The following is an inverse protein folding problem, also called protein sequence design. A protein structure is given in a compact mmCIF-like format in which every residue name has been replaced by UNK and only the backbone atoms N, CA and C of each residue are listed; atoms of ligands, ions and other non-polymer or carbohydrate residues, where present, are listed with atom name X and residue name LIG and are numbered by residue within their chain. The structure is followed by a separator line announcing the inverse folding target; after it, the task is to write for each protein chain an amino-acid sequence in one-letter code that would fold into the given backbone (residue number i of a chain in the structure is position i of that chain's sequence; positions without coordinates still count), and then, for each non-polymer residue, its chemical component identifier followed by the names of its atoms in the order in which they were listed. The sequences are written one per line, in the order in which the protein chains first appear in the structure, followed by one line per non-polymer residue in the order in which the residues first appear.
data_IF_433729544174
#
_entry.id   IF_433729544174
#
_cell.length_a   1.000
_cell.length_b   1.000
_cell.length_c   1.000
_cell.angle_alpha   90.00
_cell.angle_beta   90.00
_cell.angle_gamma   90.00
#
_symmetry.space_group_name_H-M   'P 1'
#
loop_
_entity.id
_entity.type
_entity.pdbx_description
1 polymer ?
#
# COMPACT_ATOMS: atom_id res chain seq x y z
N UNK A 1 9.47 -13.86 -17.49
CA UNK A 1 9.43 -12.53 -17.48
C UNK A 1 7.33 -12.26 -17.21
N UNK A 2 6.91 -13.20 -17.91
CA UNK A 2 5.23 -13.05 -17.71
C UNK A 2 4.87 -13.68 -16.28
N UNK A 3 5.74 -14.98 -15.91
CA UNK A 3 5.43 -15.43 -14.52
C UNK A 3 5.49 -14.48 -13.13
N UNK A 4 6.83 -13.24 -13.53
CA UNK A 4 7.43 -12.44 -12.80
C UNK A 4 6.42 -11.28 -12.53
N UNK A 5 5.47 -10.82 -13.58
CA UNK A 5 4.57 -9.93 -13.83
C UNK A 5 3.29 -10.56 -13.22
N UNK A 6 2.59 -11.41 -13.15
CA UNK A 6 1.71 -12.53 -11.86
C UNK A 6 2.20 -12.17 -10.66
N UNK A 7 3.47 -12.78 -10.86
CA UNK A 7 3.50 -12.79 -8.92
C UNK A 7 3.66 -10.68 -8.61
N UNK A 8 3.93 -10.13 -9.61
CA UNK A 8 4.10 -8.53 -9.21
C UNK A 8 3.00 -8.25 -8.59
N UNK A 9 1.58 -8.21 -9.87
CA UNK A 9 0.00 -8.38 -9.49
C UNK A 9 -0.30 -9.06 -8.59
N UNK A 10 0.15 -9.79 -8.36
CA UNK A 10 -0.60 -10.94 -7.05
C UNK A 10 -0.25 -10.01 -5.54
N UNK A 11 1.03 -9.56 -5.65
CA UNK A 11 1.39 -8.96 -4.43
C UNK A 11 0.74 -7.57 -4.07
N UNK A 12 0.37 -6.93 -5.03
CA UNK A 12 -0.22 -5.75 -5.20
C UNK A 12 -1.70 -6.02 -4.40
N UNK A 13 -2.57 -7.29 -5.60
CA UNK A 13 -4.07 -7.48 -5.39
C UNK A 13 -3.93 -8.09 -3.79
N UNK A 14 -3.14 -8.56 -2.96
CA UNK A 14 -3.20 -9.08 -1.88
C UNK A 14 -2.63 -7.71 -0.84
N UNK A 15 -1.73 -6.89 -1.14
CA UNK A 15 -1.94 -5.49 -0.38
C UNK A 15 -2.86 -4.78 -0.27
N UNK A 16 -3.60 -4.69 -1.57
CA UNK A 16 -4.80 -4.33 -1.56
C UNK A 16 -5.66 -4.69 -0.62
N UNK A 17 -6.00 -5.50 -0.49
CA UNK A 17 -7.10 -7.05 0.40
C UNK A 17 -6.99 -6.68 1.65
N UNK A 18 -5.66 -7.01 2.06
CA UNK A 18 -5.29 -6.50 3.62
C UNK A 18 -5.70 -5.30 4.03
N UNK A 19 -5.51 -3.78 2.74
CA UNK A 19 -5.68 -2.24 2.98
C UNK A 19 -7.12 -2.63 3.49
N UNK A 20 -7.97 -3.08 2.56
CA UNK A 20 -9.58 -3.39 2.78
C UNK A 20 -10.23 -3.91 3.92
N UNK A 21 -9.42 -4.87 4.06
CA UNK A 21 -9.95 -5.47 5.29
C UNK A 21 -9.78 -4.79 6.70
N UNK A 22 -8.23 -4.32 7.00
CA UNK A 22 -7.93 -3.09 7.43
C UNK A 22 -8.61 -2.05 7.73
N UNK A 23 -8.79 -1.27 6.70
CA UNK A 23 -9.80 -0.18 6.92
C UNK A 23 -11.01 -0.49 7.72
N UNK A 24 -11.98 -2.19 7.14
CA UNK A 24 -13.58 -2.05 8.01
C UNK A 24 -12.95 -2.50 9.75
N UNK A 25 -11.58 -3.27 9.91
CA UNK A 25 -11.31 -2.92 11.29
C UNK A 25 -11.00 -1.65 11.92
N UNK A 26 -10.53 -0.83 11.30
CA UNK A 26 -10.30 0.59 11.59
C UNK A 26 -11.53 1.00 12.23
N UNK A 27 -12.62 1.36 11.85
CA UNK A 27 -13.96 1.57 12.14
C UNK A 27 -14.53 1.31 13.33
N UNK A 28 -14.32 -0.55 13.34
CA UNK A 28 -14.60 -1.25 14.83
C UNK A 28 -14.07 -0.89 15.90
N UNK A 29 -12.57 -0.77 15.79
CA UNK A 29 -11.48 0.18 16.73
C UNK A 29 -11.42 1.15 17.41
N UNK A 30 -12.09 2.01 16.43
CA UNK A 30 -12.11 3.45 16.91
C UNK A 30 -10.56 3.90 16.62
N UNK A 31 -9.61 3.44 15.85
CA UNK A 31 -8.48 4.09 15.17
C UNK A 31 -8.41 4.69 14.10
N UNK A 32 -7.72 5.66 13.79
CA UNK A 32 -7.70 6.37 12.99
C UNK A 32 -7.09 5.18 11.02
N UNK A 33 -7.54 5.45 10.39
CA UNK A 33 -7.22 4.29 9.23
C UNK A 33 -5.71 4.72 8.73
N UNK A 34 -5.33 5.94 8.41
CA UNK A 34 -3.69 6.08 8.53
C UNK A 34 -2.90 5.39 9.10
N UNK A 35 -3.40 5.20 10.69
CA UNK A 35 -2.47 4.27 11.00
C UNK A 35 -1.91 2.68 10.60
N UNK A 36 -3.34 2.51 10.50
CA UNK A 36 -3.81 1.01 9.89
C UNK A 36 -2.79 0.96 8.58
N UNK A 37 -3.00 1.49 7.89
CA UNK A 37 -2.13 1.19 6.31
C UNK A 37 -0.74 1.72 6.54
N UNK A 38 -0.34 2.54 7.19
CA UNK A 38 0.80 2.46 7.97
C UNK A 38 1.68 1.31 8.28
N UNK A 39 1.18 0.55 8.97
CA UNK A 39 1.60 -0.34 9.79
C UNK A 39 1.59 -1.69 8.66
N UNK A 40 0.37 -2.01 7.74
CA UNK A 40 0.62 -2.56 6.83
C UNK A 40 1.47 -1.92 5.73
N UNK A 41 1.97 -0.61 5.37
CA UNK A 41 3.15 -0.62 4.16
C UNK A 41 4.30 -0.89 5.17
N UNK A 42 4.51 -0.96 6.41
CA UNK A 42 6.11 -0.93 7.53
C UNK A 42 6.25 -2.38 7.27
N UNK A 43 5.05 -3.31 7.18
CA UNK A 43 5.19 -4.51 7.07
C UNK A 43 5.53 -4.91 5.61
N UNK A 44 5.44 -4.73 5.16
CA UNK A 44 5.77 -4.89 3.49
C UNK A 44 7.02 -4.22 3.49
N UNK A 45 7.28 -3.50 3.90
CA UNK A 45 8.82 -2.83 3.66
C UNK A 45 9.89 -3.66 4.06
N UNK A 46 11.19 -3.76 3.47
CA UNK A 46 12.58 -4.18 3.51
C UNK A 46 12.52 -4.46 4.80
N UNK A 47 12.74 -3.81 6.31
CA UNK A 47 12.88 -3.72 7.42
C UNK A 47 11.33 -4.68 8.15
N UNK A 48 10.58 -4.93 7.52
CA UNK A 48 9.62 -5.85 7.64
C UNK A 48 8.89 -7.23 7.51
N UNK A 49 7.99 -8.28 7.45
CA UNK A 49 8.27 -9.39 6.82
C UNK A 49 8.14 -9.65 5.60
N UNK A 50 7.55 -8.34 4.67
CA UNK A 50 7.47 -8.29 3.58
C UNK A 50 9.15 -8.49 2.35
N UNK A 51 10.08 -7.77 2.77
CA UNK A 51 11.21 -7.57 2.45
C UNK A 51 11.17 -7.11 1.25
N UNK A 52 10.27 -6.13 1.13
CA UNK A 52 9.98 -5.28 -0.71
C UNK A 52 11.01 -4.35 -0.51
N UNK A 53 12.06 -3.96 -1.10
CA UNK A 53 13.26 -2.97 -1.11
C UNK A 53 12.26 -1.66 -1.76
N UNK A 54 12.53 -0.61 -1.30
CA UNK A 54 12.11 0.55 -1.26
C UNK A 54 13.35 1.49 -1.85
N UNK A 55 14.35 1.06 -2.34
CA UNK A 55 15.06 2.22 -2.56
C UNK A 55 15.30 2.98 -3.61
N UNK A 56 14.08 2.80 -4.08
CA UNK A 56 13.84 3.99 -5.94
C UNK A 56 13.27 5.07 -5.47
N UNK A 57 14.12 6.34 -5.68
CA UNK A 57 13.14 7.91 -5.23
C UNK A 57 12.32 7.46 -6.61
N UNK A 58 12.80 7.64 -7.70
CA UNK A 58 11.83 8.03 -9.17
C UNK A 58 10.45 6.96 -8.80
N UNK A 59 10.50 5.78 -8.56
CA UNK A 59 9.06 4.91 -7.83
C UNK A 59 8.27 5.70 -7.02
N UNK A 60 8.76 5.73 -5.99
CA UNK A 60 8.24 6.46 -5.18
C UNK A 60 7.72 7.93 -5.21
N UNK A 61 8.26 8.92 -6.20
CA UNK A 61 7.63 9.65 -6.60
C UNK A 61 6.38 9.77 -7.59
N UNK A 62 6.78 8.46 -8.69
CA UNK A 62 5.75 8.30 -9.37
C UNK A 62 4.44 7.73 -8.95
N UNK A 63 4.71 6.70 -7.49
CA UNK A 63 3.29 6.15 -7.44
C UNK A 63 2.98 7.43 -6.28
N UNK A 64 3.63 8.47 -5.58
CA UNK A 64 3.28 9.44 -4.80
C UNK A 64 2.59 10.68 -6.19
N UNK A 65 2.91 11.04 -6.76
CA UNK A 65 2.05 11.99 -7.85
C UNK A 65 0.71 10.97 -8.18
N UNK A 66 0.76 10.02 -8.46
CA UNK A 66 -0.61 9.46 -9.16
C UNK A 66 -2.07 9.28 -7.56
N UNK A 67 -1.16 8.87 -6.33
CA UNK A 67 -1.96 8.43 -5.24
C UNK A 67 -2.41 10.41 -4.82
N UNK A 68 -1.34 11.33 -5.39
CA UNK A 68 -1.92 12.78 -4.39
C UNK A 68 -3.12 13.17 -6.02
N UNK A 69 -2.86 13.04 -6.97
CA UNK A 69 -3.30 13.27 -8.13
C UNK A 69 -5.11 12.56 -7.98
N UNK A 70 -4.89 11.18 -7.39
CA UNK A 70 -6.40 10.69 -6.56
C UNK A 70 -7.08 11.40 -5.69
N UNK A 71 -6.19 11.28 -4.58
CA UNK A 71 -7.21 11.93 -3.34
C UNK A 71 -7.51 13.55 -3.74
N UNK A 72 -6.61 14.36 -3.93
CA UNK A 72 -7.17 15.43 -4.29
C UNK A 72 -8.23 15.72 -5.74
N UNK A 73 -8.22 14.35 -6.66
CA UNK A 73 -9.60 14.61 -7.21
C UNK A 73 -10.82 14.29 -6.69
N UNK A 74 -10.88 13.00 -5.63
CA UNK A 74 -11.76 12.76 -4.75
C UNK A 74 -11.99 13.74 -3.79
N UNK A 75 -11.35 14.21 -3.28
CA UNK A 75 -11.63 14.99 -1.99
C UNK A 75 -12.36 16.39 -2.29
N UNK A 76 -11.90 16.86 -3.34
CA UNK A 76 -12.52 18.40 -3.68
C UNK A 76 -13.94 18.43 -4.09
#
# INVERSE_FOLDING_TARGET
MVLTLELVFLGIALLFLISIIANKFSERLGVPALLIFLIVGMLGGSEGPGGIPFDEPAVAQIIGIIALAYILFAGG
#
